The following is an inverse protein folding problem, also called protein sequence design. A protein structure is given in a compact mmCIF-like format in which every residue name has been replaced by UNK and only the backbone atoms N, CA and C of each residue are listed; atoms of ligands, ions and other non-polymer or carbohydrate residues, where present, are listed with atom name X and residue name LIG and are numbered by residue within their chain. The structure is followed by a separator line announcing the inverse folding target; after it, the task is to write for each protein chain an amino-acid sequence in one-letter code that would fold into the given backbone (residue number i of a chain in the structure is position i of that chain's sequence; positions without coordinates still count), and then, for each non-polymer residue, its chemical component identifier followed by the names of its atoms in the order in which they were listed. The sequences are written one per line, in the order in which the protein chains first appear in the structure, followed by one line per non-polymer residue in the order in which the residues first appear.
data_IF_774324130946
#
_entry.id   IF_774324130946
#
_cell.length_a   1.000
_cell.length_b   1.000
_cell.length_c   1.000
_cell.angle_alpha   90.00
_cell.angle_beta   90.00
_cell.angle_gamma   90.00
#
_symmetry.space_group_name_H-M   'P 1'
#
loop_
_entity.id
_entity.type
_entity.pdbx_description
1 polymer ?
#
# COMPACT_ATOMS: atom_id res chain seq x y z
N UNK A 1 -14.44 27.99 52.90
CA UNK A 1 -15.21 26.73 53.41
C UNK A 1 -15.84 26.71 51.77
N UNK A 2 -16.16 25.94 51.08
CA UNK A 2 -16.68 25.79 49.64
C UNK A 2 -15.32 25.33 48.37
N UNK A 3 -15.27 24.24 48.55
CA UNK A 3 -14.45 23.47 47.64
C UNK A 3 -15.63 23.25 46.46
N UNK A 4 -15.33 23.26 44.75
CA UNK A 4 -15.63 22.57 43.59
C UNK A 4 -14.65 23.40 42.77
N UNK A 5 -13.94 22.29 42.18
CA UNK A 5 -13.30 21.89 40.84
C UNK A 5 -14.24 21.76 39.87
N UNK A 6 -13.58 21.86 39.01
CA UNK A 6 -14.00 21.27 37.57
C UNK A 6 -14.32 22.02 35.74
N UNK A 7 -13.92 21.59 34.90
CA UNK A 7 -13.05 20.91 34.51
C UNK A 7 -12.97 21.45 33.21
N UNK A 8 -11.63 21.25 32.54
CA UNK A 8 -10.97 21.50 31.20
C UNK A 8 -11.81 20.81 30.36
N UNK A 9 -12.42 21.82 29.32
CA UNK A 9 -12.64 20.81 27.87
C UNK A 9 -13.63 20.51 27.08
N UNK A 10 -14.18 21.43 26.30
CA UNK A 10 -15.01 21.06 25.31
C UNK A 10 -14.59 21.17 24.16
N UNK A 11 -14.02 20.21 23.52
CA UNK A 11 -14.38 19.67 21.92
C UNK A 11 -13.89 20.90 20.96
N UNK A 12 -12.98 20.99 20.46
CA UNK A 12 -12.63 20.99 19.44
C UNK A 12 -11.84 20.02 18.54
N UNK A 13 -12.66 19.01 18.01
CA UNK A 13 -12.36 17.92 17.76
C UNK A 13 -13.73 17.59 16.70
N UNK A 14 -13.68 18.51 15.67
CA UNK A 14 -15.08 18.06 14.90
C UNK A 14 -15.04 18.32 13.47
N UNK A 15 -14.19 19.17 13.20
CA UNK A 15 -13.38 20.31 11.85
C UNK A 15 -12.21 19.81 11.15
N UNK A 16 -12.12 18.34 10.89
CA UNK A 16 -11.45 17.42 9.76
C UNK A 16 -12.31 17.08 8.57
N UNK A 17 -13.43 16.81 8.60
CA UNK A 17 -13.85 16.30 7.39
C UNK A 17 -14.25 17.43 6.46
N UNK A 18 -13.33 17.99 5.57
CA UNK A 18 -12.71 19.21 4.79
C UNK A 18 -11.81 18.52 3.56
N UNK A 19 -12.38 18.55 2.40
CA UNK A 19 -12.23 18.04 1.21
C UNK A 19 -12.27 16.44 0.94
N UNK A 20 -13.19 16.43 0.28
CA UNK A 20 -13.56 15.01 -0.40
C UNK A 20 -11.91 14.46 -1.05
N UNK A 21 -10.99 14.13 -0.10
CA UNK A 21 -9.80 13.53 -0.43
C UNK A 21 -10.10 12.77 -2.15
N UNK A 22 -9.53 12.64 -2.92
CA UNK A 22 -9.44 11.84 -3.72
C UNK A 22 -8.79 9.94 -3.55
N UNK A 23 -9.03 9.53 -3.79
CA UNK A 23 -7.81 7.90 -3.16
C UNK A 23 -6.55 8.25 -3.69
N UNK A 24 -6.65 9.27 -4.82
CA UNK A 24 -5.39 9.54 -5.65
C UNK A 24 -3.97 10.36 -4.93
N UNK A 25 -5.02 11.34 -3.93
CA UNK A 25 -3.99 12.15 -2.81
C UNK A 25 -3.80 11.15 -1.46
N UNK A 26 -3.93 9.77 -1.65
CA UNK A 26 -3.13 9.44 -0.54
C UNK A 26 -1.74 9.11 -1.21
N UNK A 27 -0.81 8.98 -0.44
CA UNK A 27 0.43 9.02 -0.67
C UNK A 27 0.98 7.55 -0.41
N UNK A 28 0.16 6.73 -0.43
CA UNK A 28 0.48 5.05 -0.10
C UNK A 28 -0.02 4.60 -1.62
N UNK A 29 -1.18 5.33 -2.35
CA UNK A 29 -1.52 5.14 -3.43
C UNK A 29 -0.52 5.50 -4.87
N UNK A 30 0.33 6.81 -4.42
CA UNK A 30 0.76 7.12 -5.34
C UNK A 30 1.95 6.61 -5.21
N UNK A 31 2.74 6.08 -3.99
CA UNK A 31 3.70 5.23 -4.13
C UNK A 31 3.72 3.89 -4.67
N UNK A 32 2.54 3.26 -3.84
CA UNK A 32 2.17 2.03 -5.04
C UNK A 32 1.56 1.97 -6.23
N UNK A 33 1.08 2.86 -6.68
CA UNK A 33 1.40 3.56 -8.28
C UNK A 33 2.80 3.65 -8.90
N UNK A 34 3.57 4.10 -8.48
CA UNK A 34 5.19 3.73 -8.83
C UNK A 34 5.23 2.61 -8.93
N UNK A 35 5.04 2.00 -7.57
CA UNK A 35 5.79 0.52 -7.70
C UNK A 35 5.10 -0.59 -8.57
N UNK A 36 3.86 0.00 -9.17
CA UNK A 36 3.18 -0.97 -9.99
C UNK A 36 3.79 -0.64 -11.68
N UNK A 37 4.26 0.61 -11.65
CA UNK A 37 5.09 1.12 -12.82
C UNK A 37 6.62 0.29 -13.08
N UNK A 38 7.47 0.19 -11.78
CA UNK A 38 8.24 -0.37 -11.84
C UNK A 38 8.35 -1.54 -11.88
N UNK A 39 7.11 -2.43 -11.59
CA UNK A 39 7.37 -3.78 -11.51
C UNK A 39 6.98 -4.22 -13.04
N UNK A 40 6.47 -2.80 -13.80
CA UNK A 40 6.18 -3.24 -15.34
C UNK A 40 7.31 -3.29 -16.10
N UNK A 41 8.35 -2.19 -15.86
CA UNK A 41 9.62 -2.02 -16.36
C UNK A 41 10.32 -3.24 -16.39
N UNK A 42 10.62 -3.85 -14.92
CA UNK A 42 11.65 -4.70 -14.50
C UNK A 42 11.00 -6.15 -14.91
N UNK A 43 9.82 -6.51 -15.06
CA UNK A 43 9.17 -7.60 -15.64
C UNK A 43 9.08 -7.71 -17.07
N UNK A 44 9.48 -6.66 -17.45
CA UNK A 44 9.34 -6.42 -18.97
C UNK A 44 11.02 -6.83 -19.60
N UNK A 45 11.77 -7.09 -19.15
CA UNK A 45 13.80 -7.72 -19.39
C UNK A 45 13.53 -8.99 -19.00
N UNK A 46 12.27 -10.09 -17.86
CA UNK A 46 12.26 -11.20 -17.68
C UNK A 46 12.42 -11.99 -19.52
N UNK A 47 13.17 -13.19 -19.32
CA UNK A 47 12.90 -14.37 -20.60
C UNK A 47 11.00 -14.46 -20.92
N UNK A 48 10.80 -14.71 -22.34
CA UNK A 48 9.76 -14.80 -22.64
C UNK A 48 8.85 -16.00 -22.35
N UNK A 49 9.98 -17.11 -21.70
CA UNK A 49 9.04 -17.96 -21.12
C UNK A 49 8.48 -18.10 -19.42
N UNK A 50 8.65 -16.79 -18.91
CA UNK A 50 8.38 -16.20 -17.96
C UNK A 50 6.77 -15.67 -17.74
N UNK A 51 6.57 -15.25 -19.00
CA UNK A 51 5.37 -14.28 -19.03
C UNK A 51 4.34 -14.60 -18.52
N UNK A 52 3.93 -16.05 -19.02
CA UNK A 52 2.50 -16.53 -17.87
C UNK A 52 2.85 -16.96 -16.67
N UNK A 53 4.58 -17.02 -16.36
CA UNK A 53 4.87 -17.58 -15.26
C UNK A 53 5.09 -16.17 -14.14
N UNK A 54 6.18 -16.54 -13.60
CA UNK A 54 6.50 -15.15 -12.49
C UNK A 54 6.10 -13.83 -13.09
N UNK A 55 6.22 -13.75 -14.13
CA UNK A 55 5.83 -11.46 -14.53
C UNK A 55 4.91 -11.60 -14.76
N UNK A 56 3.52 -12.90 -15.10
CA UNK A 56 2.14 -12.16 -14.65
C UNK A 56 2.14 -12.43 -13.30
N UNK A 57 2.50 -13.30 -12.09
CA UNK A 57 2.23 -13.45 -10.99
C UNK A 57 2.74 -11.69 -10.03
N UNK A 58 3.59 -11.32 -10.46
CA UNK A 58 4.33 -10.26 -10.45
C UNK A 58 3.60 -9.02 -10.22
N UNK A 59 3.25 -8.74 -11.67
CA UNK A 59 2.15 -7.76 -12.57
C UNK A 59 0.66 -7.62 -11.81
N UNK A 60 0.39 -8.67 -11.36
CA UNK A 60 -0.90 -8.98 -10.71
C UNK A 60 -1.20 -8.50 -9.06
N UNK A 61 0.07 -9.24 -8.56
CA UNK A 61 0.23 -8.78 -6.88
C UNK A 61 0.29 -7.21 -6.49
N UNK A 62 1.52 -6.16 -8.04
CA UNK A 62 1.69 -5.13 -8.24
C UNK A 62 0.50 -4.06 -8.70
N UNK A 63 -0.48 -4.21 -9.16
CA UNK A 63 -1.46 -3.71 -9.63
C UNK A 63 -2.38 -3.65 -8.59
N UNK A 64 -2.75 -5.14 -7.87
CA UNK A 64 -3.45 -5.27 -6.70
C UNK A 64 -3.23 -4.23 -5.76
N UNK A 65 -2.29 -3.82 -5.33
CA UNK A 65 -1.71 -3.02 -4.35
C UNK A 65 -2.70 -1.51 -4.40
N UNK A 66 -2.36 -1.01 -5.28
CA UNK A 66 -3.16 0.39 -5.24
C UNK A 66 -4.49 0.55 -5.69
N UNK A 67 -5.07 -0.78 -6.11
CA UNK A 67 -6.12 -1.23 -6.64
C UNK A 67 -7.17 -1.41 -5.18
N UNK A 68 -6.70 -1.94 -4.59
CA UNK A 68 -7.19 -2.31 -2.92
C UNK A 68 -7.15 -1.02 -2.28
N UNK A 69 -5.83 -0.26 -2.14
CA UNK A 69 -6.46 0.91 -1.67
C UNK A 69 -7.67 1.86 -2.41
N UNK A 70 -7.46 2.18 -3.78
CA UNK A 70 -8.43 2.68 -4.15
C UNK A 70 -10.07 2.30 -3.94
N UNK A 71 -10.10 1.21 -4.24
CA UNK A 71 -11.19 0.28 -3.81
C UNK A 71 -11.61 0.79 -2.38
N UNK A 72 -10.81 0.22 -1.43
CA UNK A 72 -11.10 0.43 0.28
C UNK A 72 -11.33 2.41 0.55
N UNK A 73 -11.08 3.14 -0.17
CA UNK A 73 -10.91 4.90 0.44
C UNK A 73 -12.63 5.07 0.22
N UNK A 74 -13.32 4.38 -1.81
CA UNK A 74 -14.51 4.46 -2.30
C UNK A 74 -15.27 3.67 -0.88
N UNK A 75 -15.19 2.78 0.13
CA UNK A 75 -15.91 2.34 0.92
C UNK A 75 -17.16 3.29 1.93
N UNK A 76 -17.90 2.90 2.02
CA UNK A 76 -18.63 3.51 3.17
C UNK A 76 -18.11 3.29 4.81
N UNK A 77 -17.50 2.87 4.91
CA UNK A 77 -17.12 2.38 6.90
C UNK A 77 -15.77 2.00 6.60
N UNK A 78 -15.09 2.60 8.20
CA UNK A 78 -13.57 2.09 8.20
C UNK A 78 -13.11 0.41 8.24
N UNK A 79 -14.18 -0.07 8.44
CA UNK A 79 -14.17 -1.78 8.43
C UNK A 79 -13.49 -2.06 7.10
N UNK A 80 -14.69 -1.76 6.33
CA UNK A 80 -14.48 -2.25 4.38
C UNK A 80 -13.02 -1.67 4.15
N UNK A 81 -12.83 -0.52 4.50
CA UNK A 81 -11.19 0.44 4.08
C UNK A 81 -10.54 -0.66 4.70
N UNK A 82 -10.29 -1.36 6.27
CA UNK A 82 -9.57 -1.76 6.59
C UNK A 82 -9.23 -3.38 5.95
N UNK A 83 -10.40 -4.16 5.74
CA UNK A 83 -9.86 -5.20 4.84
C UNK A 83 -9.56 -4.79 3.66
N UNK A 84 -9.92 -4.16 2.67
CA UNK A 84 -9.20 -3.66 1.62
C UNK A 84 -7.80 -3.30 1.56
N UNK A 85 -7.23 -2.53 2.81
CA UNK A 85 -6.01 -2.10 2.91
C UNK A 85 -5.13 -3.32 3.37
N UNK A 86 -5.87 -4.17 4.35
CA UNK A 86 -5.02 -5.71 4.57
C UNK A 86 -4.80 -6.63 3.31
N UNK A 87 -5.83 -6.77 2.41
CA UNK A 87 -5.44 -7.09 0.99
C UNK A 87 -4.27 -6.22 0.26
N UNK A 88 -4.21 -5.36 0.47
CA UNK A 88 -3.21 -4.24 -0.18
C UNK A 88 -2.00 -4.81 0.26
N UNK A 89 -1.50 -4.85 1.59
CA UNK A 89 -0.45 -5.58 2.54
C UNK A 89 0.07 -6.42 2.32
N UNK A 90 -1.09 -7.89 2.08
CA UNK A 90 -1.04 -9.13 1.59
C UNK A 90 -0.39 -9.42 0.73
N UNK A 91 -0.82 -8.20 -0.20
CA UNK A 91 -0.16 -8.13 -2.18
C UNK A 91 1.32 -7.22 -2.24
N UNK A 92 1.74 -6.92 -1.21
CA UNK A 92 2.90 -6.09 -0.91
C UNK A 92 3.92 -7.37 -0.95
N UNK A 93 3.59 -7.94 0.50
CA UNK A 93 4.48 -9.51 0.86
C UNK A 93 4.27 -10.08 -0.21
N UNK A 94 3.49 -10.50 -1.04
CA UNK A 94 3.46 -11.79 -2.37
C UNK A 94 4.24 -11.35 -2.91
N UNK A 95 4.17 -9.72 -3.64
CA UNK A 95 5.67 -8.99 -4.69
C UNK A 95 6.78 -9.21 -3.99
N UNK A 96 7.20 -8.73 -2.95
CA UNK A 96 8.33 -9.19 -2.26
C UNK A 96 9.12 -10.47 -2.55
N UNK A 97 8.29 -11.68 -1.98
CA UNK A 97 8.58 -12.92 -1.98
C UNK A 97 9.01 -13.14 -3.72
N UNK A 98 8.14 -12.94 -4.77
CA UNK A 98 8.16 -12.95 -5.96
C UNK A 98 9.55 -11.90 -6.66
N UNK A 99 9.93 -10.92 -6.29
CA UNK A 99 11.27 -10.29 -6.89
C UNK A 99 11.98 -11.09 -6.18
N UNK A 100 12.45 -11.26 -4.92
CA UNK A 100 13.16 -12.19 -4.14
C UNK A 100 13.65 -13.11 -5.02
N UNK A 101 12.45 -14.56 -5.34
CA UNK A 101 12.37 -15.32 -5.81
C UNK A 101 13.17 -14.55 -7.61
N UNK A 102 12.74 -13.92 -8.34
CA UNK A 102 13.38 -13.12 -9.48
C UNK A 102 14.77 -13.02 -9.49
N UNK A 103 15.47 -12.92 -8.44
CA UNK A 103 16.99 -12.28 -8.51
C UNK A 103 17.20 -14.14 -7.68
N UNK A 104 16.57 -14.67 -7.03
CA UNK A 104 18.01 -16.14 -6.70
C UNK A 104 17.53 -16.98 -8.23
N UNK A 105 16.65 -17.04 -8.94
CA UNK A 105 16.51 -17.10 -10.33
C UNK A 105 17.44 -16.83 -11.49
N UNK A 106 18.15 -15.59 -10.70
CA UNK A 106 18.90 -14.70 -11.91
C UNK A 106 18.06 -14.40 -13.12
N UNK A 107 16.59 -14.19 -12.61
CA UNK A 107 15.95 -13.73 -14.32
C UNK A 107 16.30 -12.07 -13.85
N UNK A 108 16.43 -11.28 -12.53
CA UNK A 108 16.44 -10.22 -12.26
C UNK A 108 18.00 -9.35 -11.39
N UNK A 109 18.26 -8.19 -11.90
CA UNK A 109 19.81 -7.80 -11.44
C UNK A 109 19.13 -7.33 -10.12
N UNK A 110 20.64 -8.08 -8.98
CA UNK A 110 20.17 -7.54 -7.81
C UNK A 110 20.35 -5.31 -7.42
N UNK A 111 20.36 -5.24 -8.12
CA UNK A 111 20.20 -3.53 -8.10
C UNK A 111 18.74 -3.23 -7.73
N UNK A 112 18.34 -4.11 -9.26
CA UNK A 112 16.69 -3.60 -9.48
C UNK A 112 15.88 -4.83 -8.46
N UNK A 113 16.30 -5.46 -7.98
CA UNK A 113 15.76 -6.17 -6.80
C UNK A 113 15.66 -5.43 -5.44
N UNK A 114 16.86 -5.05 -5.03
CA UNK A 114 16.89 -3.84 -3.76
C UNK A 114 16.14 -2.72 -4.44
N UNK A 115 16.63 -2.05 -5.17
CA UNK A 115 15.00 -0.71 -5.47
C UNK A 115 14.01 -0.99 -5.40
N UNK A 116 13.14 -2.39 -5.81
CA UNK A 116 11.83 -2.98 -5.62
C UNK A 116 11.94 -2.91 -4.33
N UNK A 117 12.69 -3.46 -3.83
CA UNK A 117 11.99 -4.31 -2.57
C UNK A 117 12.29 -2.87 -1.31
N UNK A 118 13.10 -1.83 -1.65
CA UNK A 118 13.07 -0.24 -0.68
C UNK A 118 11.71 0.47 -0.96
N UNK A 119 10.78 0.60 -2.26
CA UNK A 119 9.97 0.97 -2.46
C UNK A 119 8.92 -0.03 -2.09
N UNK A 120 9.05 -1.25 -2.13
CA UNK A 120 7.84 -2.02 -1.06
C UNK A 120 8.38 -1.60 -0.01
N UNK A 121 8.72 -2.06 1.16
CA UNK A 121 9.24 -1.52 2.01
C UNK A 121 8.30 -0.32 2.40
N UNK A 122 8.64 0.91 1.75
CA UNK A 122 7.93 2.15 1.86
C UNK A 122 6.50 2.44 2.17
N UNK A 123 5.62 0.96 0.95
CA UNK A 123 4.00 1.60 0.72
C UNK A 123 4.03 0.49 1.82
N UNK A 124 4.42 -0.61 2.09
CA UNK A 124 4.26 -1.52 2.89
C UNK A 124 4.14 -0.54 4.66
N UNK A 125 4.79 0.09 5.29
CA UNK A 125 4.83 0.71 6.41
C UNK A 125 3.66 2.05 5.84
N UNK A 126 3.11 2.86 4.75
CA UNK A 126 2.15 3.48 4.37
C UNK A 126 1.17 2.74 4.57
N UNK A 127 0.91 2.07 4.06
CA UNK A 127 -0.07 0.84 3.81
C UNK A 127 -0.48 0.29 5.73
N UNK A 128 0.55 0.16 6.51
CA UNK A 128 0.15 -0.07 7.95
C UNK A 128 -0.35 1.33 8.95
N UNK A 129 0.41 2.21 8.43
CA UNK A 129 -0.17 3.32 8.87
C UNK A 129 -1.44 3.91 8.88
N UNK A 130 -2.06 3.51 7.22
CA UNK A 130 -2.96 4.26 7.04
C UNK A 130 -4.02 2.72 7.76
N UNK A 131 -4.05 1.68 7.68
CA UNK A 131 -4.55 0.52 8.58
C UNK A 131 -4.74 1.25 10.15
N UNK A 132 -3.73 1.44 10.72
CA UNK A 132 -3.69 1.71 12.23
C UNK A 132 -4.50 3.19 12.57
N UNK A 133 -4.81 3.99 11.43
CA UNK A 133 -5.60 4.86 11.48
C UNK A 133 -7.28 4.83 11.74
N UNK A 134 -7.59 3.63 11.20
CA UNK A 134 -8.97 3.63 11.00
C UNK A 134 -9.30 2.82 12.39
N UNK A 135 -8.18 2.22 13.33
CA UNK A 135 -8.41 1.65 14.49
C UNK A 135 -8.24 3.19 15.60
N UNK A 136 -8.35 3.89 15.68
CA UNK A 136 -7.98 4.96 16.11
C UNK A 136 -9.38 5.51 16.41
#
# INVERSE_FOLDING_TARGET
MGFGCDNIGTRIGCAARMASRNYTDLIAWQKAMNVAEAVYLATGTLPVEEKFGLCAQMRRAAISIPANIAEGEGRRTPGEFGNQLSVAHGSVRELETHVMLAERLKLMHADTTRDLLMQLGEVGRLVTGLLNSLNR
#
